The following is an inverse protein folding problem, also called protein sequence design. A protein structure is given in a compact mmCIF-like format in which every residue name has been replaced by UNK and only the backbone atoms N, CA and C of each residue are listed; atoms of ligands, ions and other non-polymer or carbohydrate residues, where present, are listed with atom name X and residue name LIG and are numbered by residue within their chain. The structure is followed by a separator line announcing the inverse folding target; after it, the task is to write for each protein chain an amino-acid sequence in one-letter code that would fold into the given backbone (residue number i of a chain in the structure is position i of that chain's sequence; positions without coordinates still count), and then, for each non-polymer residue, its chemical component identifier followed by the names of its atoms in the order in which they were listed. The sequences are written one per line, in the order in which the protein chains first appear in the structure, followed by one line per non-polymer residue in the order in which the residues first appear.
data_IF_794050644157
#
_entry.id   IF_794050644157
#
_cell.length_a   1.000
_cell.length_b   1.000
_cell.length_c   1.000
_cell.angle_alpha   90.00
_cell.angle_beta   90.00
_cell.angle_gamma   90.00
#
_symmetry.space_group_name_H-M   'P 1'
#
loop_
_entity.id
_entity.type
_entity.pdbx_description
1 polymer ?
#
# COMPACT_ATOMS: atom_id res chain seq x y z
N UNK A 1 -26.14 3.21 -39.57
CA UNK A 1 -26.02 4.47 -39.35
C UNK A 1 -26.06 3.90 -37.78
N UNK A 2 -27.19 3.09 -36.67
CA UNK A 2 -27.02 3.24 -35.52
C UNK A 2 -25.84 2.95 -34.44
N UNK A 3 -25.31 2.10 -35.07
CA UNK A 3 -24.26 0.76 -35.24
C UNK A 3 -22.83 2.13 -34.95
N UNK A 4 -22.91 3.02 -35.57
CA UNK A 4 -21.56 4.08 -35.80
C UNK A 4 -21.78 5.11 -34.42
N UNK A 5 -23.03 5.29 -34.37
CA UNK A 5 -23.28 6.06 -33.16
C UNK A 5 -22.99 4.98 -31.79
N UNK A 6 -23.56 4.11 -31.64
CA UNK A 6 -23.08 3.39 -30.30
C UNK A 6 -21.61 3.36 -30.02
N UNK A 7 -21.00 3.34 -31.58
CA UNK A 7 -19.33 3.31 -30.79
C UNK A 7 -19.10 4.75 -31.17
N UNK A 8 -19.38 5.61 -31.20
CA UNK A 8 -19.24 6.81 -31.34
C UNK A 8 -19.37 7.31 -29.11
N UNK A 9 -20.62 6.84 -29.08
CA UNK A 9 -20.88 7.08 -27.18
C UNK A 9 -20.58 6.36 -26.60
N UNK A 10 -19.72 5.01 -27.22
CA UNK A 10 -19.21 3.88 -26.10
C UNK A 10 -17.43 4.99 -26.48
N UNK A 11 -16.95 5.15 -27.54
CA UNK A 11 -15.60 5.93 -27.61
C UNK A 11 -15.85 7.51 -26.43
N UNK A 12 -16.73 8.11 -26.63
CA UNK A 12 -17.15 9.14 -25.96
C UNK A 12 -17.04 9.11 -24.17
N UNK A 13 -17.93 7.96 -23.85
CA UNK A 13 -17.47 7.64 -22.79
C UNK A 13 -16.84 7.02 -21.91
N UNK A 14 -15.69 6.58 -22.88
CA UNK A 14 -14.54 5.65 -22.09
C UNK A 14 -13.10 6.88 -21.93
N UNK A 15 -13.08 7.91 -22.97
CA UNK A 15 -12.28 9.12 -22.84
C UNK A 15 -12.99 10.14 -22.01
N UNK A 16 -14.29 10.11 -21.79
CA UNK A 16 -14.56 11.45 -20.58
C UNK A 16 -14.70 10.54 -19.38
N UNK A 17 -14.11 9.81 -19.02
CA UNK A 17 -14.10 8.82 -17.84
C UNK A 17 -13.23 9.14 -16.92
N UNK A 18 -13.65 10.21 -15.40
CA UNK A 18 -12.54 10.73 -15.04
C UNK A 18 -11.80 9.18 -14.38
N UNK A 19 -10.37 9.75 -14.39
CA UNK A 19 -9.22 8.89 -13.56
C UNK A 19 -9.61 8.47 -12.44
N UNK A 20 -10.07 6.69 -12.23
CA UNK A 20 -10.26 6.50 -11.03
C UNK A 20 -9.55 6.81 -9.92
N UNK A 21 -10.29 7.25 -9.05
CA UNK A 21 -9.16 7.72 -8.04
C UNK A 21 -8.95 6.75 -7.23
N UNK A 22 -7.62 6.54 -7.01
CA UNK A 22 -7.76 5.42 -6.02
C UNK A 22 -7.93 5.21 -4.80
N UNK A 23 -8.60 4.49 -4.22
CA UNK A 23 -9.74 4.67 -2.76
C UNK A 23 -8.53 5.08 -1.78
N UNK A 24 -9.27 6.01 -1.16
CA UNK A 24 -8.15 6.76 -0.29
C UNK A 24 -8.13 5.58 0.47
N UNK A 25 -7.09 5.87 1.38
CA UNK A 25 -6.59 4.85 2.11
C UNK A 25 -7.20 4.97 3.74
N UNK A 26 -8.49 4.19 3.48
CA UNK A 26 -9.63 4.34 4.47
C UNK A 26 -9.11 4.03 5.94
N UNK A 27 -9.92 4.43 6.90
CA UNK A 27 -9.50 4.63 8.35
C UNK A 27 -9.36 2.82 8.36
N UNK A 28 -8.33 2.58 9.41
CA UNK A 28 -8.44 1.12 9.95
C UNK A 28 -10.09 1.01 10.34
N UNK A 29 -10.82 -0.29 9.89
CA UNK A 29 -12.13 -0.61 10.15
C UNK A 29 -11.35 -1.31 11.62
N UNK A 30 -10.89 -0.93 13.01
CA UNK A 30 -11.12 -1.36 13.64
C UNK A 30 -12.33 -1.60 14.55
N UNK A 31 -12.27 -3.47 14.24
CA UNK A 31 -13.81 -3.85 14.95
C UNK A 31 -13.90 -3.68 16.46
N UNK A 32 -15.28 -2.62 16.62
CA UNK A 32 -15.47 -2.84 18.04
C UNK A 32 -15.22 -3.74 19.39
N UNK A 33 -13.84 -3.53 19.78
CA UNK A 33 -13.85 -4.89 20.54
C UNK A 33 -12.42 -4.61 21.36
N UNK A 34 -11.57 -4.64 20.61
CA UNK A 34 -10.13 -4.65 21.30
C UNK A 34 -8.94 -3.99 20.40
N UNK A 35 -7.60 -3.56 20.45
CA UNK A 35 -6.69 -3.34 19.86
C UNK A 35 -6.48 -4.94 18.83
N UNK A 36 -5.54 -4.62 17.67
CA UNK A 36 -5.29 -5.46 16.94
C UNK A 36 -3.65 -5.63 17.17
N UNK A 37 -3.24 -6.97 17.80
CA UNK A 37 -2.41 -6.90 17.90
C UNK A 37 -1.75 -8.21 17.36
N UNK A 38 -0.23 -7.78 17.30
CA UNK A 38 0.39 -8.88 16.04
C UNK A 38 2.20 -8.30 15.76
N UNK A 39 3.20 -9.46 15.56
CA UNK A 39 4.47 -9.01 16.06
C UNK A 39 4.28 -9.12 14.09
N UNK A 40 5.64 -8.53 14.07
CA UNK A 40 6.29 -8.00 12.65
C UNK A 40 7.53 -8.12 13.11
N UNK A 41 8.35 -9.70 12.58
CA UNK A 41 9.80 -9.78 12.66
C UNK A 41 10.51 -9.06 11.72
N UNK A 42 11.64 -8.15 12.30
CA UNK A 42 12.52 -7.42 11.04
C UNK A 42 13.73 -8.18 11.81
N UNK A 43 14.64 -7.58 10.70
CA UNK A 43 16.17 -8.72 10.59
C UNK A 43 16.64 -8.08 11.96
N UNK A 44 17.41 -9.49 12.33
CA UNK A 44 18.37 -8.70 14.03
C UNK A 44 19.36 -7.73 13.53
N UNK A 45 19.18 -6.77 14.24
CA UNK A 45 20.00 -5.49 14.39
C UNK A 45 19.42 -4.43 13.81
N UNK A 46 17.98 -4.68 12.96
CA UNK A 46 17.38 -3.92 12.04
C UNK A 46 17.00 -2.51 13.62
N UNK A 47 16.49 -1.40 12.77
CA UNK A 47 16.38 -0.45 13.88
C UNK A 47 15.06 0.05 12.89
N UNK A 48 13.98 0.16 13.72
CA UNK A 48 12.57 0.95 12.72
C UNK A 48 13.34 3.17 13.10
N UNK A 49 13.09 3.63 11.75
CA UNK A 49 13.41 4.90 11.70
C UNK A 49 12.48 5.75 11.28
N UNK A 50 11.11 4.91 10.43
CA UNK A 50 9.84 5.62 10.38
C UNK A 50 9.06 4.36 9.95
N UNK A 51 7.60 4.65 10.52
CA UNK A 51 6.63 3.90 9.83
C UNK A 51 5.21 5.30 9.40
N UNK A 52 4.87 3.89 8.37
CA UNK A 52 3.84 5.05 8.10
C UNK A 52 2.57 4.04 7.81
N UNK A 53 1.10 3.97 7.60
CA UNK A 53 -0.26 3.39 7.62
C UNK A 53 -0.60 4.06 6.22
N UNK A 54 -1.64 2.77 5.93
CA UNK A 54 -2.06 3.05 4.71
C UNK A 54 -2.79 2.05 4.48
N UNK A 55 -4.17 2.39 4.98
CA UNK A 55 -5.43 1.03 5.25
C UNK A 55 -4.77 -0.26 5.54
N UNK A 56 -4.66 -1.27 5.36
CA UNK A 56 -4.08 -2.35 5.40
C UNK A 56 -3.09 -2.43 5.85
N UNK A 57 -2.41 -1.91 5.50
CA UNK A 57 -1.01 -1.38 4.77
C UNK A 57 0.07 -0.84 6.14
N UNK A 58 0.91 -1.67 6.53
CA UNK A 58 2.06 -0.60 6.80
C UNK A 58 3.49 -1.12 6.52
N UNK A 59 3.65 0.42 6.26
CA UNK A 59 5.00 0.84 5.31
C UNK A 59 6.03 0.92 6.74
N UNK A 60 7.18 0.23 6.75
CA UNK A 60 8.29 0.61 7.83
C UNK A 60 9.75 1.03 7.10
N UNK A 61 9.84 1.64 7.74
CA UNK A 61 11.64 2.00 7.14
C UNK A 61 12.28 1.97 7.69
N UNK A 62 13.57 1.17 8.25
CA UNK A 62 14.24 0.55 8.44
C UNK A 62 15.72 0.74 8.48
N UNK A 63 16.66 1.27 9.10
CA UNK A 63 18.60 0.94 9.03
C UNK A 63 18.77 -0.82 9.72
N UNK A 64 19.24 -0.99 8.88
CA UNK A 64 19.49 -2.82 8.74
C UNK A 64 21.21 -2.72 9.98
N UNK A 65 21.35 -3.45 10.19
CA UNK A 65 22.92 -3.83 10.63
C UNK A 65 24.09 -3.16 10.54
N UNK A 66 24.09 -3.23 9.11
CA UNK A 66 25.21 -3.09 7.83
C UNK A 66 25.16 -1.11 7.70
N UNK A 67 24.14 -0.68 8.17
CA UNK A 67 23.67 0.49 7.99
C UNK A 67 23.11 1.21 6.61
N UNK A 68 22.34 -0.02 6.14
CA UNK A 68 22.19 0.09 4.76
C UNK A 68 20.14 0.41 5.36
N UNK A 69 19.28 1.58 4.35
CA UNK A 69 18.17 1.37 4.30
C UNK A 69 17.52 0.46 3.78
N UNK A 70 16.19 -0.27 4.24
CA UNK A 70 15.15 -0.77 3.71
C UNK A 70 13.81 -0.41 4.32
N UNK A 71 12.62 -0.29 3.30
CA UNK A 71 11.45 -0.48 3.57
C UNK A 71 10.86 -1.89 3.49
N UNK A 72 10.31 -2.37 4.84
CA UNK A 72 9.16 -3.45 4.69
C UNK A 72 7.66 -2.83 4.49
N UNK A 73 6.78 -3.90 3.92
CA UNK A 73 5.76 -3.56 3.58
C UNK A 73 5.02 -4.96 4.49
N UNK A 74 4.53 -4.36 5.49
CA UNK A 74 3.37 -5.32 6.14
C UNK A 74 2.14 -5.40 5.43
N UNK A 75 1.28 -6.32 5.27
CA UNK A 75 -0.38 -6.59 5.37
C UNK A 75 -0.80 -7.44 6.69
N UNK A 76 -1.94 -6.13 7.38
CA UNK A 76 -2.65 -6.28 8.73
C UNK A 76 -3.71 -7.53 8.38
N UNK A 77 -4.04 -7.66 7.23
CA UNK A 77 -5.15 -8.92 7.02
C UNK A 77 -3.94 -10.39 6.74
N UNK A 78 -3.49 -10.21 6.30
CA UNK A 78 -2.43 -11.10 6.03
C UNK A 78 -1.32 -12.05 6.78
N UNK A 79 -1.19 -10.69 8.25
CA UNK A 79 -0.11 -10.95 8.89
C UNK A 79 1.03 -11.16 8.64
N UNK A 80 1.71 -10.80 7.07
CA UNK A 80 2.80 -11.33 6.85
C UNK A 80 3.41 -10.00 6.23
N UNK A 81 4.84 -9.91 5.82
CA UNK A 81 5.91 -9.21 5.36
C UNK A 81 5.42 -9.43 3.68
N UNK A 82 4.54 -8.40 2.66
CA UNK A 82 4.60 -8.30 1.47
C UNK A 82 5.29 -7.82 0.82
N UNK A 83 6.45 -6.80 1.10
CA UNK A 83 7.49 -6.39 0.17
C UNK A 83 8.97 -5.84 1.14
N UNK A 84 9.62 -6.04 0.42
CA UNK A 84 10.80 -5.45 0.73
C UNK A 84 11.64 -4.52 -0.30
N UNK A 85 12.18 -3.14 -0.18
CA UNK A 85 12.81 -2.34 -0.69
C UNK A 85 14.24 -1.63 -0.31
N UNK A 86 14.97 -2.42 -0.96
CA UNK A 86 16.23 -1.19 -0.65
C UNK A 86 16.49 0.18 -0.88
N UNK A 87 16.66 0.81 0.12
CA UNK A 87 17.11 2.36 -0.15
C UNK A 87 18.58 2.58 -1.08
N UNK A 88 18.47 3.32 -2.23
CA UNK A 88 20.09 3.54 -2.30
C UNK A 88 20.06 4.89 -2.91
N UNK A 89 20.67 5.58 -3.15
CA UNK A 89 21.19 6.94 -3.36
C UNK A 89 21.93 6.58 -4.83
N UNK A 90 21.57 7.11 -6.05
CA UNK A 90 22.28 7.25 -7.41
C UNK A 90 23.45 7.78 -7.89
#
# INVERSE_FOLDING_TARGET
LALMVVIAALVYKTRTAPPASPPLAGDIQVPSGEPLTGDIVLPVGAKVISQSLSGNRISIDAELADGSRAIFVYDITERRIIGRFSIRNR
#
